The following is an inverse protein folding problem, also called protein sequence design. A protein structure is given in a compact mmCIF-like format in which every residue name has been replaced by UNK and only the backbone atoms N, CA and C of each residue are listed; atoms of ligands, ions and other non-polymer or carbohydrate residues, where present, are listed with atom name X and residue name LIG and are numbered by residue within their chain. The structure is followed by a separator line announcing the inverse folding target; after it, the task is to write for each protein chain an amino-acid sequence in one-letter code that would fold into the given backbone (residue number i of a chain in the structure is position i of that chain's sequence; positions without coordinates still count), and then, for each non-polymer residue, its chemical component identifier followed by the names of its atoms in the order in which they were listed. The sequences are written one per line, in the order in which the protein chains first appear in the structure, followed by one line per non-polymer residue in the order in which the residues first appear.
data_IF_406597684249
#
_entry.id   IF_406597684249
#
_cell.length_a   1.000
_cell.length_b   1.000
_cell.length_c   1.000
_cell.angle_alpha   90.00
_cell.angle_beta   90.00
_cell.angle_gamma   90.00
#
_symmetry.space_group_name_H-M   'P 1'
#
loop_
_entity.id
_entity.type
_entity.pdbx_description
1 polymer ?
#
# COMPACT_ATOMS: atom_id res chain seq x y z
N UNK A 1 26.49 12.94 -29.83
CA UNK A 1 25.98 14.25 -29.41
C UNK A 1 24.34 14.14 -29.08
N UNK A 2 23.49 13.87 -29.80
CA UNK A 2 22.29 13.58 -30.44
C UNK A 2 21.48 12.27 -29.28
N UNK A 3 22.81 11.27 -29.46
CA UNK A 3 22.32 10.08 -28.04
C UNK A 3 21.99 10.53 -26.62
N UNK A 4 23.17 11.81 -26.42
CA UNK A 4 23.45 12.31 -25.21
C UNK A 4 22.35 13.27 -25.01
N UNK A 5 21.85 14.22 -25.53
CA UNK A 5 20.79 14.85 -25.75
C UNK A 5 19.38 14.25 -25.56
N UNK A 6 19.66 13.43 -25.97
CA UNK A 6 18.21 12.55 -25.60
C UNK A 6 17.88 12.11 -24.21
N UNK A 7 19.29 11.22 -23.77
CA UNK A 7 19.03 10.54 -22.49
C UNK A 7 19.17 11.97 -21.64
N UNK A 8 19.09 13.36 -21.67
CA UNK A 8 18.99 14.35 -20.55
C UNK A 8 17.76 14.66 -20.79
N UNK A 9 16.89 14.67 -21.80
CA UNK A 9 15.63 15.02 -22.15
C UNK A 9 14.98 13.74 -21.28
N UNK A 10 15.53 12.61 -21.90
CA UNK A 10 14.38 11.46 -21.23
C UNK A 10 14.43 11.03 -19.93
N UNK A 11 15.40 11.80 -19.02
CA UNK A 11 15.73 11.87 -17.36
C UNK A 11 15.09 12.93 -17.02
N UNK A 12 14.96 13.98 -17.59
CA UNK A 12 14.68 14.70 -16.90
C UNK A 12 12.76 14.55 -16.87
N UNK A 13 12.18 14.18 -18.50
CA UNK A 13 10.92 13.10 -17.96
C UNK A 13 10.68 12.56 -16.75
N UNK A 14 11.39 11.59 -16.84
CA UNK A 14 11.43 10.74 -15.57
C UNK A 14 11.77 11.52 -14.23
N UNK A 15 12.45 12.48 -13.85
CA UNK A 15 12.88 12.95 -12.83
C UNK A 15 11.81 13.63 -12.50
N UNK A 16 11.01 14.16 -13.13
CA UNK A 16 9.15 15.19 -13.16
C UNK A 16 8.14 14.14 -12.88
N UNK A 17 8.09 13.08 -13.70
CA UNK A 17 7.34 12.14 -13.90
C UNK A 17 7.43 11.43 -11.52
N UNK A 18 8.61 11.08 -11.84
CA UNK A 18 9.08 10.97 -10.14
C UNK A 18 8.49 11.39 -9.24
N UNK A 19 9.04 12.51 -8.97
CA UNK A 19 8.20 13.74 -8.12
C UNK A 19 6.56 14.01 -8.14
N UNK A 20 6.43 14.05 -9.75
CA UNK A 20 5.07 14.08 -9.87
C UNK A 20 4.54 12.77 -9.34
N UNK A 21 4.40 11.48 -9.18
CA UNK A 21 3.88 10.82 -8.51
C UNK A 21 4.26 10.27 -6.88
N UNK A 22 5.69 11.15 -6.47
CA UNK A 22 5.23 10.70 -5.15
C UNK A 22 4.45 12.24 -4.26
N UNK A 23 4.64 13.18 -5.19
CA UNK A 23 3.41 14.32 -4.47
C UNK A 23 1.72 14.23 -4.96
N UNK A 24 1.41 13.34 -5.75
CA UNK A 24 0.48 12.78 -6.09
C UNK A 24 -0.20 11.75 -5.16
N UNK A 25 0.49 10.55 -4.86
CA UNK A 25 0.40 9.95 -3.50
C UNK A 25 0.51 10.22 -2.29
N UNK A 26 1.54 11.19 -1.91
CA UNK A 26 1.07 11.83 -0.98
C UNK A 26 -0.05 12.50 -0.66
N UNK A 27 -0.67 13.61 -1.63
CA UNK A 27 -2.13 14.26 -1.21
C UNK A 27 -3.07 13.11 -1.49
N UNK A 28 -3.25 12.09 -2.48
CA UNK A 28 -4.62 11.27 -1.71
C UNK A 28 -4.88 10.62 -0.66
N UNK A 29 -2.91 10.07 -0.41
CA UNK A 29 -3.25 9.42 1.52
C UNK A 29 -3.28 11.01 2.37
N UNK A 30 -2.91 11.60 2.27
CA UNK A 30 -3.03 12.90 2.86
C UNK A 30 -4.40 13.01 3.03
N UNK A 31 -5.81 13.23 2.07
CA UNK A 31 -7.44 13.37 2.35
C UNK A 31 -7.60 12.65 3.03
N UNK A 32 -7.08 11.25 3.30
CA UNK A 32 -7.80 10.50 4.29
C UNK A 32 -7.91 10.25 5.66
N UNK A 33 -7.19 11.67 6.03
CA UNK A 33 -6.27 11.86 7.64
C UNK A 33 -6.62 11.09 8.30
N UNK A 34 -5.74 9.54 8.29
CA UNK A 34 -5.61 8.32 8.79
C UNK A 34 -4.38 9.26 10.29
N UNK A 35 -4.47 8.36 10.88
CA UNK A 35 -4.03 8.50 12.11
C UNK A 35 -3.56 7.33 12.43
N UNK A 36 -2.18 6.69 12.81
CA UNK A 36 -1.90 5.36 13.53
C UNK A 36 -2.38 5.68 14.93
N UNK A 37 -2.77 4.25 15.22
CA UNK A 37 -3.46 4.22 16.53
C UNK A 37 -2.16 4.19 17.81
N UNK A 38 -2.35 4.44 19.28
CA UNK A 38 -1.14 4.23 19.98
C UNK A 38 -0.51 3.00 20.26
N UNK A 39 -1.21 1.86 19.44
CA UNK A 39 -0.45 0.58 19.84
C UNK A 39 0.11 -0.02 18.36
N UNK A 40 -0.12 1.30 17.50
CA UNK A 40 1.25 0.62 16.30
C UNK A 40 2.33 1.03 16.13
N UNK A 41 3.46 0.45 15.61
CA UNK A 41 4.39 0.67 15.40
C UNK A 41 5.41 2.37 15.43
N UNK A 42 4.58 2.42 14.87
CA UNK A 42 4.92 4.39 14.66
C UNK A 42 3.29 5.08 15.31
N UNK A 43 3.22 5.06 16.46
CA UNK A 43 1.82 5.66 16.97
C UNK A 43 1.78 7.04 16.86
N UNK A 44 0.61 7.52 16.68
CA UNK A 44 -0.22 8.88 17.04
C UNK A 44 0.61 9.88 15.61
N UNK A 45 0.79 9.21 14.43
CA UNK A 45 1.17 9.64 13.37
C UNK A 45 0.25 9.77 12.27
N UNK A 46 0.13 10.95 11.43
CA UNK A 46 -0.95 11.33 10.53
C UNK A 46 0.09 9.80 9.60
N UNK A 47 -0.84 9.31 8.77
CA UNK A 47 -0.50 8.54 7.69
C UNK A 47 -0.15 9.37 6.40
N UNK A 48 0.93 9.39 5.99
CA UNK A 48 0.92 10.48 4.55
C UNK A 48 2.31 9.34 3.66
N UNK A 49 3.88 8.73 4.44
CA UNK A 49 4.28 8.11 3.93
C UNK A 49 4.54 6.79 4.03
N UNK A 50 5.70 6.12 2.72
CA UNK A 50 5.97 4.66 3.20
C UNK A 50 6.14 3.84 4.56
N UNK A 51 6.40 4.37 5.51
CA UNK A 51 6.62 4.03 6.60
C UNK A 51 5.24 4.05 7.48
N UNK A 52 4.78 5.31 7.38
CA UNK A 52 3.50 4.93 8.33
C UNK A 52 2.49 4.56 7.73
N UNK A 53 2.37 4.46 6.32
CA UNK A 53 1.23 3.44 5.47
C UNK A 53 1.86 2.20 6.22
N UNK A 54 3.07 1.61 6.26
CA UNK A 54 3.10 -0.06 6.43
C UNK A 54 2.99 0.06 8.15
N UNK A 55 3.34 0.79 8.75
CA UNK A 55 2.66 0.48 10.66
C UNK A 55 1.09 0.82 10.52
N UNK A 56 0.72 1.42 9.74
CA UNK A 56 -1.01 1.13 9.57
C UNK A 56 -1.56 -0.04 9.26
N UNK A 57 -1.29 -0.38 8.15
CA UNK A 57 -1.30 -1.88 7.35
C UNK A 57 -1.13 -2.90 8.19
N UNK A 58 -0.08 -3.18 8.80
CA UNK A 58 0.20 -3.86 10.25
C UNK A 58 -0.37 -3.72 11.27
N UNK A 59 -1.21 -3.12 11.65
CA UNK A 59 -2.32 -2.73 13.13
C UNK A 59 -3.47 -3.33 12.92
N UNK A 60 -3.69 -2.93 11.75
CA UNK A 60 -5.05 -3.01 10.57
C UNK A 60 -4.91 -5.04 10.63
N UNK A 61 -3.89 -5.43 10.37
CA UNK A 61 -4.03 -7.10 10.32
C UNK A 61 -3.86 -7.16 11.70
N UNK A 62 -3.37 -7.00 12.89
CA UNK A 62 -2.93 -7.24 14.19
C UNK A 62 -4.27 -7.02 14.54
N UNK A 63 -5.05 -6.50 14.68
CA UNK A 63 -6.48 -5.62 15.44
C UNK A 63 -7.08 -6.69 14.69
N UNK A 64 -7.19 -7.21 13.12
CA UNK A 64 -8.08 -8.42 12.90
C UNK A 64 -7.65 -9.09 13.15
N UNK A 65 -6.76 -10.18 13.40
CA UNK A 65 -6.51 -11.42 14.00
C UNK A 65 -7.07 -11.35 15.32
N UNK A 66 -6.86 -10.34 16.18
CA UNK A 66 -7.51 -10.22 17.71
C UNK A 66 -8.90 -10.45 17.70
N UNK A 67 -9.27 -9.60 16.71
CA UNK A 67 -10.77 -9.78 16.55
C UNK A 67 -11.32 -11.44 16.10
N UNK A 68 -10.74 -11.93 15.06
CA UNK A 68 -11.33 -13.03 15.01
C UNK A 68 -10.65 -14.37 15.35
N UNK A 69 -10.34 -13.93 16.76
CA UNK A 69 -9.63 -15.19 17.51
C UNK A 69 -8.45 -15.73 16.89
N UNK A 70 -7.46 -15.24 16.37
CA UNK A 70 -6.16 -15.48 15.36
C UNK A 70 -6.51 -15.96 14.33
N UNK A 71 -7.70 -16.22 14.10
CA UNK A 71 -8.48 -16.86 12.03
C UNK A 71 -8.24 -15.89 11.29
N UNK A 72 -7.31 -16.63 10.28
CA UNK A 72 -7.35 -15.99 8.63
C UNK A 72 -8.96 -15.62 8.34
N UNK A 73 -9.27 -15.47 6.75
CA UNK A 73 -10.57 -15.40 6.38
C UNK A 73 -10.49 -17.04 5.96
N UNK A 74 -9.30 -17.61 5.56
CA UNK A 74 -9.54 -19.14 4.81
C UNK A 74 -9.62 -20.12 5.86
N UNK A 75 -9.59 -19.68 7.24
CA UNK A 75 -9.94 -20.74 8.37
C UNK A 75 -11.03 -20.37 8.80
N UNK A 76 -11.99 -19.20 8.35
CA UNK A 76 -13.27 -19.11 8.86
C UNK A 76 -14.23 -19.89 8.23
N UNK A 77 -15.03 -20.53 8.53
CA UNK A 77 -16.18 -21.45 7.97
C UNK A 77 -17.22 -19.78 7.40
N UNK A 78 -17.99 -20.42 6.05
CA UNK A 78 -19.04 -19.17 5.84
C UNK A 78 -20.27 -19.02 6.88
N UNK A 79 -20.87 -20.18 7.42
CA UNK A 79 -21.74 -19.57 8.13
C UNK A 79 -21.29 -20.73 9.53
N UNK A 80 -22.06 -19.78 10.86
CA UNK A 80 -22.01 -20.37 12.01
C UNK A 80 -23.36 -20.12 12.51
N UNK A 81 -23.21 -21.43 14.00
CA UNK A 81 -24.50 -21.09 14.51
C UNK A 81 -25.32 -19.84 14.88
N UNK A 82 -26.92 -20.06 14.71
CA UNK A 82 -27.30 -18.28 15.00
C UNK A 82 -27.47 -18.99 16.56
N UNK A 83 -26.80 -17.79 17.04
CA UNK A 83 -27.16 -17.98 18.34
C UNK A 83 -28.35 -16.80 18.96
N UNK A 84 -29.02 -17.50 20.24
CA UNK A 84 -30.11 -16.32 20.74
C UNK A 84 -29.79 -14.94 21.83
N UNK A 85 -30.47 -14.53 22.17
CA UNK A 85 -29.99 -13.56 23.43
C UNK A 85 -28.88 -14.32 24.87
N UNK A 86 -29.25 -15.59 24.85
CA UNK A 86 -28.93 -16.49 26.11
C UNK A 86 -27.52 -17.26 25.83
N UNK A 87 -27.10 -16.87 24.29
CA UNK A 87 -26.00 -17.46 23.82
C UNK A 87 -26.16 -18.98 23.34
N UNK A 88 -27.26 -19.92 22.98
CA UNK A 88 -27.79 -20.86 22.88
C UNK A 88 -27.99 -20.90 21.26
N UNK A 89 -27.75 -22.04 20.56
CA UNK A 89 -28.31 -22.24 19.21
C UNK A 89 -29.59 -22.47 19.15
N UNK A 90 -30.14 -21.44 17.97
CA UNK A 90 -31.67 -21.34 17.58
C UNK A 90 -31.96 -22.78 16.90
N UNK A 91 -32.66 -23.19 17.26
CA UNK A 91 -32.81 -24.58 16.26
C UNK A 91 -34.37 -24.04 14.83
N UNK A 92 -34.57 -24.53 14.06
CA UNK A 92 -35.58 -24.68 13.52
C UNK A 92 -36.94 -25.16 13.52
N UNK A 93 -37.57 -25.35 12.34
CA UNK A 93 -39.07 -26.04 12.68
C UNK A 93 -38.98 -27.28 12.90
N UNK A 94 -37.78 -27.90 12.15
CA UNK A 94 -36.91 -29.30 11.71
C UNK A 94 -36.33 -29.63 13.22
N UNK A 95 -35.69 -29.20 13.94
CA UNK A 95 -34.89 -29.37 14.65
C UNK A 95 -33.53 -29.38 14.78
N UNK A 96 -33.27 -28.72 13.42
CA UNK A 96 -31.85 -28.86 12.75
C UNK A 96 -31.13 -27.08 13.20
N UNK A 97 -30.16 -26.88 13.61
CA UNK A 97 -29.46 -25.82 14.32
C UNK A 97 -29.48 -24.40 12.73
N UNK A 98 -30.24 -23.93 13.07
CA UNK A 98 -30.38 -22.67 12.06
C UNK A 98 -29.30 -21.97 11.65
N UNK A 99 -28.49 -21.83 10.76
CA UNK A 99 -27.00 -20.69 10.51
C UNK A 99 -27.54 -19.66 10.09
N UNK A 100 -26.03 -19.19 10.20
CA UNK A 100 -26.39 -17.36 9.55
C UNK A 100 -24.64 -17.10 9.24
N UNK A 101 -24.15 -16.30 8.82
CA UNK A 101 -23.66 -15.48 7.73
C UNK A 101 -22.56 -15.39 8.90
N UNK A 102 -21.33 -15.73 8.73
CA UNK A 102 -19.73 -15.34 9.59
C UNK A 102 -19.51 -13.60 9.42
N UNK A 103 -20.09 -12.92 9.97
CA UNK A 103 -19.70 -11.44 10.30
C UNK A 103 -18.45 -11.46 10.37
N UNK A 104 -17.22 -12.32 11.14
CA UNK A 104 -16.43 -12.04 10.99
C UNK A 104 -15.36 -12.14 10.14
N UNK A 105 -15.74 -13.10 8.52
CA UNK A 105 -15.48 -13.35 7.51
C UNK A 105 -15.33 -11.69 6.86
N UNK A 106 -16.63 -10.69 7.39
CA UNK A 106 -16.71 -9.44 6.71
C UNK A 106 -15.67 -8.73 7.02
N UNK A 107 -15.65 -8.58 8.60
CA UNK A 107 -14.55 -8.01 8.80
C UNK A 107 -13.09 -8.16 8.57
N UNK A 108 -12.59 -9.30 8.23
CA UNK A 108 -11.45 -9.94 7.34
C UNK A 108 -11.40 -8.77 5.86
N UNK A 109 -12.56 -8.97 5.12
CA UNK A 109 -12.74 -8.62 3.87
C UNK A 109 -12.41 -6.62 4.00
N UNK A 110 -13.36 -6.28 4.94
CA UNK A 110 -13.07 -4.98 5.44
C UNK A 110 -11.80 -4.45 5.28
N UNK A 111 -10.96 -5.16 6.12
CA UNK A 111 -9.41 -4.93 7.05
C UNK A 111 -8.39 -5.23 5.39
N UNK A 112 -8.86 -6.75 4.52
CA UNK A 112 -7.97 -7.11 3.52
C UNK A 112 -8.12 -5.99 2.74
N UNK A 113 -8.92 -4.89 2.32
CA UNK A 113 -9.21 -4.17 1.34
C UNK A 113 -8.28 -2.56 1.68
N UNK A 114 -8.53 -2.11 3.56
CA UNK A 114 -8.05 -1.17 4.00
C UNK A 114 -6.02 -1.37 3.83
N UNK A 115 -5.73 -3.04 3.92
CA UNK A 115 -4.63 -2.89 3.93
C UNK A 115 -4.45 -2.79 2.63
N UNK A 116 -4.72 -3.68 1.47
CA UNK A 116 -4.46 -3.77 0.10
C UNK A 116 -4.10 -2.12 -0.41
N UNK A 117 -5.11 -0.91 -0.20
CA UNK A 117 -5.23 0.05 -0.30
C UNK A 117 -3.94 1.16 -0.26
N UNK A 118 -3.82 0.69 1.47
CA UNK A 118 -2.09 1.23 2.50
C UNK A 118 -0.92 0.59 1.39
N UNK A 119 -0.73 -0.47 0.61
CA UNK A 119 -0.16 -1.23 0.44
C UNK A 119 0.41 -1.08 -1.13
N UNK A 120 -0.76 -0.70 -2.02
CA UNK A 120 -0.37 0.03 -3.44
C UNK A 120 -0.24 1.16 -3.48
N UNK A 121 -0.42 2.47 -2.13
CA UNK A 121 0.26 3.48 -1.36
C UNK A 121 2.09 2.98 -1.17
N UNK A 122 2.35 2.46 -0.50
CA UNK A 122 3.29 2.23 -0.61
C UNK A 122 4.43 1.74 -1.99
N UNK A 123 3.56 0.74 -2.77
CA UNK A 123 4.29 0.31 -4.45
C UNK A 123 4.31 1.44 -5.01
N UNK A 124 3.37 2.16 -5.03
CA UNK A 124 3.09 3.76 -5.45
C UNK A 124 4.58 4.72 -5.13
N UNK A 125 4.97 5.05 -4.00
CA UNK A 125 5.89 5.42 -3.54
C UNK A 125 7.33 4.64 -4.09
N UNK A 126 6.97 3.53 -4.02
CA UNK A 126 8.51 2.59 -4.54
C UNK A 126 8.90 2.66 -6.13
N UNK A 127 8.05 3.12 -7.14
CA UNK A 127 7.85 2.93 -8.42
C UNK A 127 8.36 4.54 -8.48
N UNK A 128 7.69 5.55 -7.73
CA UNK A 128 8.16 6.61 -8.24
C UNK A 128 9.74 7.57 -8.01
N UNK A 129 9.85 6.51 -6.64
CA UNK A 129 11.74 6.58 -6.40
C UNK A 129 12.29 6.26 -7.56
N UNK A 130 11.88 5.07 -7.85
CA UNK A 130 12.75 4.00 -8.98
C UNK A 130 12.80 5.08 -10.34
N UNK A 131 12.08 5.50 -10.91
CA UNK A 131 11.52 6.57 -11.92
C UNK A 131 12.94 7.37 -12.11
N UNK A 132 12.35 8.21 -10.33
CA UNK A 132 13.33 9.47 -10.18
C UNK A 132 14.85 8.82 -9.88
N UNK A 133 15.06 7.79 -9.84
CA UNK A 133 16.66 7.23 -9.75
C UNK A 133 17.04 7.20 -11.42
N UNK A 134 16.29 6.20 -12.12
CA UNK A 134 15.96 6.16 -13.29
C UNK A 134 16.54 7.56 -13.89
N UNK A 135 15.60 8.93 -13.96
CA UNK A 135 16.17 9.75 -14.46
C UNK A 135 17.33 10.49 -14.11
N UNK A 136 17.45 10.19 -12.85
CA UNK A 136 19.18 10.99 -12.23
C UNK A 136 20.24 10.52 -12.89
N UNK A 137 20.15 8.77 -13.00
CA UNK A 137 20.86 7.50 -13.92
C UNK A 137 21.50 8.42 -15.05
N UNK A 138 19.92 8.53 -15.99
CA UNK A 138 19.81 8.62 -17.38
C UNK A 138 20.79 10.52 -17.73
N UNK A 139 20.18 11.08 -16.73
CA UNK A 139 20.71 12.51 -17.12
C UNK A 139 22.43 12.15 -16.60
N UNK A 140 22.57 11.69 -16.31
CA UNK A 140 24.28 11.54 -15.33
C UNK A 140 24.89 11.25 -16.51
N UNK A 141 24.28 10.03 -16.99
CA UNK A 141 25.05 9.30 -18.15
C UNK A 141 24.79 10.05 -19.67
N UNK A 142 24.02 10.94 -19.77
CA UNK A 142 23.83 12.10 -21.07
C UNK A 142 25.04 13.00 -20.97
N UNK A 143 25.22 13.78 -19.42
CA UNK A 143 26.62 14.38 -19.52
C UNK A 143 27.56 14.01 -19.28
N UNK A 144 27.93 12.59 -18.88
CA UNK A 144 29.07 12.36 -18.99
C UNK A 144 29.50 12.02 -20.55
N UNK A 145 28.54 11.45 -21.32
CA UNK A 145 28.92 11.12 -22.84
C UNK A 145 28.87 12.33 -23.46
N UNK A 146 28.13 13.45 -23.30
CA UNK A 146 27.95 14.50 -23.92
C UNK A 146 29.74 14.74 -23.80
N UNK A 147 30.30 15.40 -22.50
CA UNK A 147 31.14 15.56 -22.17
C UNK A 147 32.69 15.06 -23.23
N UNK A 148 32.32 13.60 -22.93
CA UNK A 148 33.43 12.38 -23.67
C UNK A 148 33.38 13.11 -25.38
N UNK A 149 32.46 13.23 -25.69
CA UNK A 149 32.08 13.35 -27.24
C UNK A 149 32.53 14.79 -28.04
N UNK A 150 32.83 15.88 -26.84
CA UNK A 150 33.33 17.14 -26.88
C UNK A 150 35.19 16.87 -26.81
N UNK A 151 35.66 16.20 -25.78
CA UNK A 151 37.40 15.61 -26.15
C UNK A 151 37.26 15.23 -27.37
N UNK A 152 36.73 13.98 -27.50
CA UNK A 152 37.03 13.25 -28.92
C UNK A 152 37.00 14.03 -29.80
N UNK A 153 36.81 15.62 -30.30
CA UNK A 153 36.73 16.52 -31.05
C UNK A 153 38.12 17.43 -31.53
N UNK A 154 39.02 17.08 -30.58
CA UNK A 154 40.25 18.00 -30.53
C UNK A 154 41.39 16.75 -30.33
N UNK A 155 41.04 15.62 -31.06
CA UNK A 155 42.21 14.52 -31.88
C UNK A 155 42.13 14.60 -33.14
#
# INVERSE_FOLDING_TARGET
KISSALAIVAGIILVVGGIWGICFTYKNIAQEKIVTPVDARIPEKTVRGPFTLKAQADIIREHTLKSTGGKTFAEMPRQIPKLDENGQQVLGADGKTVMTANTARDIWITATTLTTALNLGIMTYVFSGLILLFGCISIWTGIVFYALSRRGNFA
#
